data_IF_665637620832
#
_entry.id   IF_665637620832
#
_cell.length_a   1.000
_cell.length_b   1.000
_cell.length_c   1.000
_cell.angle_alpha   90.00
_cell.angle_beta   90.00
_cell.angle_gamma   90.00
#
_symmetry.space_group_name_H-M   'P 1'
#
loop_
_entity.id
_entity.type
_entity.pdbx_description
1 polymer ?
#
# COMPACT_ATOMS: atom_id res chain seq x y z
N UNK A 1 45.23 62.40 56.30
CA UNK A 1 45.34 61.08 55.06
C UNK A 1 43.83 60.72 54.74
N UNK A 2 43.66 60.19 53.21
CA UNK A 2 42.80 60.02 52.34
C UNK A 2 42.31 58.63 53.12
N UNK A 3 41.10 58.08 52.66
CA UNK A 3 40.33 57.58 51.95
C UNK A 3 39.38 56.99 52.21
N UNK A 4 38.03 57.09 51.08
CA UNK A 4 36.66 57.14 50.42
C UNK A 4 36.50 55.90 50.02
N UNK A 5 34.54 55.58 50.99
CA UNK A 5 34.52 54.21 50.21
C UNK A 5 33.04 54.44 50.42
N UNK A 6 32.10 54.68 49.19
CA UNK A 6 30.79 54.94 49.06
C UNK A 6 30.59 53.13 48.93
N UNK A 7 29.28 53.05 49.14
CA UNK A 7 28.42 51.74 48.29
C UNK A 7 26.78 51.63 49.56
N UNK A 8 25.86 52.12 48.98
CA UNK A 8 24.37 51.32 48.50
C UNK A 8 23.37 50.92 49.07
N UNK A 9 22.69 50.89 49.03
CA UNK A 9 21.46 50.59 50.22
C UNK A 9 21.30 48.94 49.17
N UNK A 10 21.06 47.40 49.78
CA UNK A 10 20.49 46.30 49.63
C UNK A 10 18.84 46.61 49.54
N UNK A 11 18.93 45.85 47.46
CA UNK A 11 17.79 45.84 46.93
C UNK A 11 16.73 44.68 47.60
N UNK A 12 15.91 44.65 47.47
CA UNK A 12 14.92 43.11 48.22
C UNK A 12 15.23 42.23 47.18
N UNK A 13 14.96 40.89 47.69
CA UNK A 13 15.38 39.65 46.62
C UNK A 13 13.93 39.61 46.05
N UNK A 14 13.92 39.30 44.70
CA UNK A 14 12.67 39.14 43.92
C UNK A 14 12.81 37.56 43.88
N UNK A 15 11.82 36.92 44.40
CA UNK A 15 11.29 36.09 44.29
C UNK A 15 10.76 35.41 43.06
N UNK A 16 11.72 35.22 42.17
CA UNK A 16 10.89 34.44 40.56
C UNK A 16 10.63 33.27 40.87
N UNK A 17 9.17 33.47 41.24
CA UNK A 17 8.19 31.93 41.24
C UNK A 17 7.64 32.01 40.32
N UNK A 18 8.43 31.84 39.09
CA UNK A 18 7.80 31.32 37.67
C UNK A 18 7.56 29.70 37.37
N UNK A 19 6.70 29.24 38.01
CA UNK A 19 6.58 28.09 37.57
C UNK A 19 4.72 28.11 36.70
N UNK A 20 5.28 28.57 35.46
CA UNK A 20 4.20 28.70 34.47
C UNK A 20 4.33 26.93 33.78
N UNK A 21 3.33 26.58 34.23
CA UNK A 21 2.96 25.21 33.55
C UNK A 21 2.68 25.47 31.89
N UNK A 22 3.53 26.06 31.08
CA UNK A 22 2.79 26.08 29.62
C UNK A 22 2.26 24.82 29.35
N UNK A 23 1.03 24.88 29.21
CA UNK A 23 0.29 23.71 28.73
C UNK A 23 0.19 24.11 27.54
N UNK A 24 1.16 23.47 26.45
CA UNK A 24 1.02 23.59 24.74
C UNK A 24 -0.52 23.28 24.90
N UNK A 25 -1.26 24.52 24.53
CA UNK A 25 -2.33 24.14 23.78
C UNK A 25 -2.65 22.69 22.81
N UNK A 26 -3.65 22.10 22.62
CA UNK A 26 -3.77 21.17 21.85
C UNK A 26 -3.69 21.42 20.21
N UNK A 27 -3.91 22.96 19.98
CA UNK A 27 -3.92 23.52 18.54
C UNK A 27 -2.45 23.79 18.49
N UNK A 28 -1.52 24.13 19.46
CA UNK A 28 -0.05 23.81 19.15
C UNK A 28 0.55 22.70 18.98
N UNK A 29 0.84 21.79 19.67
CA UNK A 29 0.72 20.47 19.62
C UNK A 29 0.28 20.03 17.99
N UNK A 30 -0.64 19.81 17.90
CA UNK A 30 -1.21 19.35 16.58
C UNK A 30 -0.31 20.16 15.46
N UNK A 31 -0.01 21.65 15.24
CA UNK A 31 0.88 22.05 14.77
C UNK A 31 1.88 21.44 14.58
N UNK A 32 2.36 21.25 15.64
CA UNK A 32 3.69 20.75 15.88
C UNK A 32 4.18 18.97 15.22
N UNK A 33 2.94 18.55 15.55
CA UNK A 33 2.73 16.78 15.20
C UNK A 33 2.39 17.31 13.53
N UNK A 34 2.06 18.29 12.56
CA UNK A 34 1.64 18.50 11.47
C UNK A 34 3.02 18.92 10.70
N UNK A 35 3.38 20.06 11.40
CA UNK A 35 4.72 20.03 10.94
C UNK A 35 6.18 19.34 10.78
N UNK A 36 6.19 18.34 11.56
CA UNK A 36 6.72 17.09 11.94
C UNK A 36 6.71 16.12 11.08
N UNK A 37 5.23 15.91 10.75
CA UNK A 37 4.58 14.58 9.66
C UNK A 37 5.28 15.40 8.14
N UNK A 38 5.14 16.72 7.88
CA UNK A 38 5.25 17.44 6.98
C UNK A 38 6.75 17.42 6.56
N UNK A 39 7.40 17.83 7.57
CA UNK A 39 9.36 17.02 7.22
C UNK A 39 9.39 15.98 7.22
N UNK A 40 8.59 15.27 8.35
CA UNK A 40 8.84 13.74 7.31
C UNK A 40 8.96 13.54 5.84
N UNK A 41 7.54 14.02 5.32
CA UNK A 41 6.91 13.54 3.85
C UNK A 41 8.18 14.22 2.63
N UNK A 42 8.18 15.48 3.13
CA UNK A 42 9.41 16.18 2.35
C UNK A 42 10.87 15.23 2.44
N UNK A 43 11.10 14.61 3.55
CA UNK A 43 12.42 13.75 3.87
C UNK A 43 11.50 12.49 2.40
N UNK A 44 10.93 11.89 3.16
CA UNK A 44 10.44 10.30 2.01
C UNK A 44 10.60 10.59 1.22
N UNK A 45 9.14 12.13 0.39
CA UNK A 45 9.44 12.56 -1.26
C UNK A 45 11.00 12.66 -1.71
N UNK A 46 12.08 13.34 -1.16
CA UNK A 46 13.56 13.46 -1.03
C UNK A 46 14.25 12.15 -1.77
N UNK A 47 13.86 11.22 -0.88
CA UNK A 47 14.67 9.57 -1.13
C UNK A 47 13.39 9.22 -2.49
N UNK A 48 12.63 8.91 -2.33
CA UNK A 48 11.59 8.40 -3.89
C UNK A 48 11.12 9.07 -4.79
N UNK A 49 11.77 10.41 -4.75
CA UNK A 49 10.89 11.28 -6.13
C UNK A 49 11.50 10.92 -7.71
N UNK A 50 12.94 10.02 -7.76
CA UNK A 50 13.25 9.73 -8.29
C UNK A 50 13.04 7.82 -9.14
N UNK A 51 12.12 7.64 -7.92
CA UNK A 51 11.21 6.42 -8.95
C UNK A 51 10.18 6.90 -9.92
N UNK A 52 9.64 7.81 -9.68
CA UNK A 52 8.66 8.62 -10.56
C UNK A 52 8.66 9.46 -12.33
N UNK A 53 8.10 9.21 -12.66
CA UNK A 53 8.63 9.86 -14.08
C UNK A 53 8.49 11.57 -13.90
N UNK A 54 9.47 11.74 -14.74
CA UNK A 54 10.12 13.16 -14.70
C UNK A 54 8.15 14.41 -14.51
N UNK A 55 8.02 13.79 -15.40
CA UNK A 55 6.53 14.32 -16.06
C UNK A 55 5.45 14.14 -14.83
N UNK A 56 5.41 13.11 -13.93
CA UNK A 56 4.60 13.09 -12.41
C UNK A 56 5.00 13.05 -11.33
N UNK A 57 6.29 13.92 -11.24
CA UNK A 57 6.51 14.40 -9.71
C UNK A 57 5.86 15.19 -8.76
N UNK A 58 4.95 16.22 -9.25
CA UNK A 58 4.14 16.86 -8.86
C UNK A 58 2.90 15.91 -8.48
N UNK A 59 2.35 15.02 -9.11
CA UNK A 59 1.09 14.41 -8.95
C UNK A 59 1.38 13.11 -8.27
N UNK A 60 2.40 12.61 -8.58
CA UNK A 60 3.34 11.10 -7.35
C UNK A 60 3.58 11.91 -5.76
N UNK A 61 3.74 13.47 -5.85
CA UNK A 61 3.85 13.77 -4.41
C UNK A 61 3.13 14.08 -3.64
N UNK A 62 1.80 14.52 -4.67
CA UNK A 62 0.28 14.89 -3.97
C UNK A 62 -0.42 13.58 -3.07
N UNK A 63 0.10 12.16 -4.26
CA UNK A 63 -0.41 11.47 -3.92
C UNK A 63 0.27 10.54 -2.76
N UNK A 64 1.38 10.70 -2.98
CA UNK A 64 2.09 10.56 -1.67
C UNK A 64 1.86 10.84 -0.44
N UNK A 65 1.26 12.58 -0.33
CA UNK A 65 0.57 13.22 0.97
C UNK A 65 -0.53 12.38 1.46
N UNK A 66 -1.42 12.21 0.56
CA UNK A 66 -2.71 11.40 0.60
C UNK A 66 -2.32 10.24 0.86
N UNK A 67 -1.45 9.08 0.59
CA UNK A 67 -1.56 7.76 1.33
C UNK A 67 -0.97 8.55 2.92
N UNK A 68 0.10 9.12 3.03
CA UNK A 68 0.31 9.17 4.35
C UNK A 68 -0.96 10.00 5.39
N UNK A 69 -1.29 10.56 4.64
CA UNK A 69 -2.62 11.26 5.65
C UNK A 69 -4.37 10.67 5.18
N UNK A 70 -4.46 9.85 4.79
CA UNK A 70 -5.99 9.56 4.25
C UNK A 70 -6.83 10.05 5.48
N UNK A 71 -7.56 10.54 4.60
CA UNK A 71 -8.85 10.19 5.41
C UNK A 71 -9.34 9.06 5.57
N UNK A 72 -9.77 8.13 4.83
CA UNK A 72 -10.35 6.55 4.46
C UNK A 72 -9.27 5.76 3.76
N UNK A 73 -9.66 4.84 4.17
CA UNK A 73 -9.01 3.71 3.35
C UNK A 73 -9.20 4.19 1.66
N UNK A 74 -10.85 4.41 1.25
CA UNK A 74 -10.31 4.68 -0.17
C UNK A 74 -9.55 5.81 -0.95
N UNK A 75 -9.53 6.34 -0.14
CA UNK A 75 -8.22 7.51 -1.08
C UNK A 75 -7.26 6.97 -0.41
N UNK A 76 -6.70 6.64 0.33
CA UNK A 76 -5.46 5.33 0.91
C UNK A 76 -5.06 4.57 -0.37
N UNK A 77 -6.14 3.79 -0.64
CA UNK A 77 -6.07 2.75 -2.00
C UNK A 77 -6.00 3.32 -3.50
N UNK A 78 -6.82 4.46 -3.62
CA UNK A 78 -6.45 5.39 -4.55
C UNK A 78 -5.32 6.29 -4.78
N UNK A 79 -4.88 6.55 -3.82
CA UNK A 79 -3.47 7.24 -3.73
C UNK A 79 -2.12 6.17 -3.80
N UNK A 80 -2.61 5.43 -3.49
CA UNK A 80 -1.55 4.29 -4.04
C UNK A 80 -1.59 3.41 -5.13
N UNK A 81 -2.64 3.25 -6.16
CA UNK A 81 -2.94 3.30 -7.69
C UNK A 81 -2.66 4.30 -8.20
N UNK A 82 -2.31 5.56 -7.93
CA UNK A 82 -2.41 6.96 -8.36
C UNK A 82 -0.62 6.66 -8.62
N UNK A 83 0.01 6.41 -7.39
CA UNK A 83 1.55 6.41 -7.71
C UNK A 83 1.51 4.98 -8.46
N UNK A 84 1.61 3.81 -8.31
CA UNK A 84 1.51 3.08 -9.53
C UNK A 84 1.45 3.31 -10.77
N UNK A 85 0.92 4.48 -11.22
CA UNK A 85 0.73 4.72 -12.47
C UNK A 85 1.80 5.62 -12.71
N UNK A 86 2.65 6.32 -11.95
CA UNK A 86 3.54 7.41 -12.09
C UNK A 86 4.95 6.60 -11.95
N UNK A 87 5.02 5.69 -11.36
CA UNK A 87 6.74 5.11 -11.08
C UNK A 87 7.22 4.76 -12.78
N UNK A 88 8.16 4.66 -12.46
CA UNK A 88 9.13 3.93 -13.92
C UNK A 88 8.88 2.42 -13.45
N UNK A 89 9.09 2.11 -14.60
CA UNK A 89 8.96 0.82 -14.72
C UNK A 89 9.75 -0.37 -14.07
N UNK A 90 10.93 0.13 -14.41
CA UNK A 90 12.24 -0.40 -13.29
C UNK A 90 12.01 0.00 -11.69
N UNK A 91 11.52 0.61 -11.49
CA UNK A 91 10.94 0.92 -10.14
C UNK A 91 9.74 0.44 -9.45
N UNK A 92 8.94 0.08 -9.65
CA UNK A 92 7.64 -0.63 -9.68
C UNK A 92 7.77 -1.70 -8.71
N UNK A 93 9.50 -2.50 -8.32
CA UNK A 93 9.30 -3.34 -7.31
C UNK A 93 9.86 -2.45 -6.34
N UNK A 94 9.71 -1.13 -6.01
CA UNK A 94 9.87 -1.00 -4.63
C UNK A 94 8.47 -0.51 -4.15
N UNK A 95 7.51 -0.48 -5.24
CA UNK A 95 6.18 -0.06 -4.13
C UNK A 95 5.17 -1.82 -4.09
N UNK A 96 4.53 -1.62 -2.77
CA UNK A 96 3.97 -2.79 -2.34
C UNK A 96 2.80 -2.90 -1.37
N UNK A 97 1.80 -3.21 -1.85
CA UNK A 97 0.55 -3.31 -1.13
C UNK A 97 1.01 -4.68 -0.11
N UNK A 98 1.23 -4.77 1.43
CA UNK A 98 1.04 -5.66 2.60
C UNK A 98 -0.03 -5.97 3.26
N UNK A 99 -0.14 -7.38 2.96
CA UNK A 99 -1.36 -7.52 3.87
C UNK A 99 -0.88 -9.15 4.52
N UNK A 100 -1.46 -9.62 5.55
CA UNK A 100 -1.55 -11.01 5.96
C UNK A 100 -2.67 -12.13 5.74
N UNK A 101 -2.89 -12.74 6.15
CA UNK A 101 -4.39 -13.96 6.51
C UNK A 101 -4.98 -13.12 6.85
N UNK A 102 -5.34 -12.00 7.83
CA UNK A 102 -6.26 -11.48 8.61
C UNK A 102 -6.30 -10.12 8.47
N UNK A 103 -4.96 -8.88 8.23
CA UNK A 103 -5.08 -7.72 8.41
C UNK A 103 -4.21 -7.21 7.04
N UNK A 104 -4.86 -6.25 6.59
CA UNK A 104 -3.83 -5.24 6.21
C UNK A 104 -2.24 -4.72 6.65
N UNK A 105 -1.41 -5.17 6.51
CA UNK A 105 -0.10 -3.97 6.78
C UNK A 105 0.12 -2.65 6.49
N UNK A 106 -0.11 -2.83 5.56
CA UNK A 106 0.02 -1.15 5.29
C UNK A 106 0.35 -1.29 3.34
N UNK A 107 1.05 0.20 2.88
CA UNK A 107 1.61 0.65 1.48
C UNK A 107 2.76 1.24 2.01
N UNK A 108 3.67 0.55 1.18
CA UNK A 108 5.67 0.36 1.15
C UNK A 108 5.49 1.36 -0.30
N UNK A 109 6.34 2.33 0.15
CA UNK A 109 7.06 3.24 -1.24
C UNK A 109 8.44 3.21 -1.20
N UNK A 110 9.71 2.75 -1.74
CA UNK A 110 10.70 2.37 -1.41
C UNK A 110 10.58 1.88 0.20
N UNK A 111 11.77 2.33 1.15
CA UNK A 111 11.39 2.08 2.77
C UNK A 111 10.43 2.55 3.28
N UNK A 112 9.88 3.01 3.76
CA UNK A 112 8.89 3.63 4.07
C UNK A 112 7.73 2.46 4.08
N UNK A 113 6.79 2.14 4.92
CA UNK A 113 5.73 1.77 5.18
C UNK A 113 4.49 2.44 6.07
N UNK A 114 3.70 2.70 5.36
CA UNK A 114 2.08 3.40 5.77
C UNK A 114 1.77 2.86 6.34
N UNK A 115 1.25 2.82 7.15
CA UNK A 115 0.00 2.11 7.89
C UNK A 115 -1.34 2.41 7.71
N UNK A 116 -2.08 1.36 7.70
CA UNK A 116 -3.48 1.38 6.99
C UNK A 116 -3.99 2.80 7.66
N UNK A 117 -5.31 2.83 6.82
CA UNK A 117 -6.57 3.74 7.75
C UNK A 117 -7.25 3.61 8.25
N UNK A 118 -7.66 3.94 9.35
CA UNK A 118 -8.66 3.34 10.83
C UNK A 118 -9.91 2.79 10.15
N UNK A 119 -10.17 2.90 9.17
CA UNK A 119 -11.25 2.41 8.58
C UNK A 119 -11.02 1.06 7.73
N UNK A 120 -10.08 0.84 7.89
CA UNK A 120 -9.48 -0.40 6.73
C UNK A 120 -10.35 -1.46 7.25
N UNK A 121 -10.59 -2.24 8.49
CA UNK A 121 -11.20 -3.46 8.49
C UNK A 121 -12.82 -2.90 8.16
N UNK A 122 -13.54 -2.33 7.92
CA UNK A 122 -15.06 -2.18 7.49
C UNK A 122 -15.11 -1.64 5.72
N UNK A 123 -13.92 -1.27 5.34
CA UNK A 123 -13.21 -1.18 4.05
C UNK A 123 -13.58 -2.40 3.51
N UNK A 124 -12.28 -3.35 3.99
CA UNK A 124 -12.09 -4.57 3.68
C UNK A 124 -13.56 -5.51 3.02
N UNK A 125 -14.76 -5.30 3.93
CA UNK A 125 -15.65 -5.86 3.84
C UNK A 125 -16.52 -5.35 2.61
N UNK A 126 -16.61 -4.67 2.23
CA UNK A 126 -17.15 -3.50 0.85
C UNK A 126 -16.24 -4.13 -0.35
N UNK A 127 -17.36 -4.34 -1.45
CA UNK A 127 -16.48 -3.89 -2.81
C UNK A 127 -16.92 -2.05 -3.17
N UNK A 128 -15.81 -1.77 -3.75
CA UNK A 128 -15.19 -0.40 -4.01
C UNK A 128 -15.61 -0.30 -5.32
N UNK A 129 -15.63 0.82 -5.92
CA UNK A 129 -15.65 0.85 -7.20
C UNK A 129 -13.96 1.39 -7.86
N UNK A 130 -13.23 0.45 -8.45
CA UNK A 130 -12.25 0.75 -8.91
C UNK A 130 -11.87 0.29 -10.33
N UNK A 131 -11.01 0.81 -10.93
CA UNK A 131 -10.76 0.93 -12.66
C UNK A 131 -9.73 -0.33 -12.67
N UNK A 132 -9.89 -0.95 -14.02
CA UNK A 132 -9.28 -2.09 -14.44
C UNK A 132 -7.75 -2.18 -14.64
N UNK A 133 -7.44 -1.26 -15.16
CA UNK A 133 -6.06 -1.07 -14.85
C UNK A 133 -5.70 -1.05 -13.50
N UNK A 134 -5.76 0.14 -12.48
CA UNK A 134 -5.36 0.23 -11.26
C UNK A 134 -5.89 -1.34 -10.54
N UNK A 135 -6.24 -2.01 -10.88
CA UNK A 135 -6.61 -2.93 -10.20
C UNK A 135 -5.22 -4.64 -10.92
N UNK A 136 -4.86 -3.90 -11.68
CA UNK A 136 -4.11 -4.95 -12.46
C UNK A 136 -2.87 -4.37 -11.67
N UNK A 137 -2.09 -3.15 -11.99
CA UNK A 137 -0.98 -2.33 -10.95
C UNK A 137 -0.76 -2.74 -9.33
N UNK A 138 -2.17 -2.77 -8.73
CA UNK A 138 -2.65 -3.29 -7.52
C UNK A 138 -2.02 -4.74 -7.16
N UNK A 139 -2.42 -5.14 -8.54
CA UNK A 139 -2.36 -6.94 -7.97
C UNK A 139 -0.83 -7.34 -8.25
N UNK A 140 0.07 -6.74 -9.27
CA UNK A 140 1.43 -6.76 -8.96
C UNK A 140 1.91 -6.37 -8.16
N UNK A 141 1.02 -5.11 -7.05
CA UNK A 141 2.61 -4.56 -6.21
C UNK A 141 1.89 -5.78 -4.94
N UNK A 142 0.87 -6.25 -5.53
CA UNK A 142 0.70 -7.24 -3.50
C UNK A 142 1.36 -8.30 -2.92
N UNK A 143 1.55 -8.16 -1.67
CA UNK A 143 2.14 -9.06 -1.41
C UNK A 143 1.60 -9.61 0.08
N UNK A 144 1.21 -11.15 0.36
CA UNK A 144 0.67 -11.76 1.13
C UNK A 144 2.01 -12.58 2.10
N UNK A 145 1.74 -11.95 3.27
CA UNK A 145 3.30 -12.67 4.35
C UNK A 145 4.55 -11.81 3.52
N UNK A 146 4.47 -11.08 2.93
CA UNK A 146 6.18 -10.56 2.39
C UNK A 146 6.31 -11.21 1.32
N UNK A 147 5.31 -12.13 0.86
CA UNK A 147 5.63 -13.01 -0.41
C UNK A 147 5.00 -12.14 -1.76
N UNK A 148 5.43 -12.38 -3.05
CA UNK A 148 4.45 -11.71 -4.26
C UNK A 148 3.31 -12.97 -4.57
N UNK A 149 2.33 -12.11 -4.76
CA UNK A 149 0.96 -13.03 -5.21
C UNK A 149 1.29 -13.74 -5.75
N UNK A 150 0.99 -13.47 -7.29
CA UNK A 150 1.72 -14.04 -8.30
C UNK A 150 2.72 -14.81 -8.34
N UNK A 151 3.68 -14.70 -7.76
CA UNK A 151 5.00 -15.33 -7.66
C UNK A 151 5.29 -16.24 -6.62
N UNK A 152 5.08 -16.12 -5.59
CA UNK A 152 5.63 -16.54 -4.13
C UNK A 152 3.94 -17.85 -3.49
N UNK A 153 3.12 -18.02 -4.27
CA UNK A 153 2.34 -18.66 -3.84
C UNK A 153 2.77 -19.96 -3.15
N UNK A 154 3.60 -20.37 -3.49
CA UNK A 154 4.36 -21.39 -3.18
C UNK A 154 4.63 -20.98 -1.58
N UNK A 155 5.09 -19.91 -0.97
CA UNK A 155 5.64 -19.86 0.24
C UNK A 155 4.40 -19.51 1.01
N UNK A 156 3.53 -18.80 0.76
CA UNK A 156 2.51 -18.80 1.78
C UNK A 156 1.16 -20.05 1.50
N UNK A 157 1.69 -20.83 0.77
CA UNK A 157 0.39 -22.48 0.71
C UNK A 157 -0.22 -21.89 -0.43
N UNK A 158 -0.25 -21.22 -1.55
CA UNK A 158 -0.93 -21.27 -2.77
C UNK A 158 -0.85 -21.00 -3.93
N UNK A 159 -0.31 -22.12 -4.52
CA UNK A 159 0.02 -22.77 -5.25
C UNK A 159 -0.65 -22.59 -6.69
N UNK A 160 -0.19 -21.48 -7.33
CA UNK A 160 -0.77 -21.09 -8.56
C UNK A 160 -0.60 -21.45 -9.87
N UNK A 161 0.86 -22.08 -9.54
CA UNK A 161 1.58 -22.83 -10.63
C UNK A 161 1.08 -23.83 -11.09
N UNK A 162 0.35 -25.11 -9.84
CA UNK A 162 -0.02 -26.33 -10.12
C UNK A 162 -1.66 -26.20 -10.70
N UNK A 163 -2.15 -24.95 -10.78
CA UNK A 163 -3.43 -24.56 -11.45
C UNK A 163 -3.33 -24.18 -12.91
N UNK A 164 -2.04 -23.92 -13.25
CA UNK A 164 -1.62 -23.22 -14.47
C UNK A 164 -1.61 -24.91 -15.28
N UNK A 165 -0.51 -25.71 -15.12
CA UNK A 165 -0.52 -27.53 -15.50
C UNK A 165 -1.92 -27.86 -15.39
N UNK A 166 -2.19 -28.07 -14.12
CA UNK A 166 -3.72 -28.80 -14.18
C UNK A 166 -5.02 -28.26 -13.79
N UNK A 167 -5.53 -27.32 -14.91
CA UNK A 167 -6.75 -26.26 -14.55
C UNK A 167 -7.89 -26.84 -14.25
N UNK A 168 -7.94 -28.34 -14.78
CA UNK A 168 -9.28 -29.14 -14.66
C UNK A 168 -9.04 -30.19 -13.46
N UNK A 169 -8.03 -30.16 -13.19
CA UNK A 169 -7.66 -31.12 -11.77
C UNK A 169 -8.81 -30.55 -10.77
N UNK A 170 -9.72 -31.46 -10.39
CA UNK A 170 -10.70 -31.01 -9.35
C UNK A 170 -9.97 -31.35 -8.05
N UNK A 171 -9.51 -31.73 -7.83
CA UNK A 171 -8.16 -32.09 -6.42
C UNK A 171 -7.48 -31.35 -6.03
N UNK A 172 -6.60 -30.38 -7.28
CA UNK A 172 -5.91 -29.05 -6.90
C UNK A 172 -7.02 -27.77 -7.08
N UNK A 173 -7.85 -27.98 -7.74
CA UNK A 173 -8.73 -26.73 -7.68
C UNK A 173 -9.42 -26.83 -5.80
N UNK A 174 -9.97 -28.08 -5.87
CA UNK A 174 -10.32 -28.10 -4.16
C UNK A 174 -9.14 -28.27 -3.20
N UNK A 175 -8.06 -28.03 -3.42
CA UNK A 175 -7.47 -27.22 -2.51
C UNK A 175 -6.73 -26.32 -2.82
N UNK A 176 -6.65 -25.40 -3.53
CA UNK A 176 -6.05 -24.24 -4.17
C UNK A 176 -7.37 -23.36 -3.33
N UNK A 177 -8.74 -24.01 -3.75
CA UNK A 177 -10.29 -23.11 -3.03
C UNK A 177 -10.08 -23.12 -1.94
N UNK A 178 -9.76 -24.35 -1.00
CA UNK A 178 -9.53 -24.36 0.42
C UNK A 178 -8.36 -23.08 1.03
N UNK A 179 -7.48 -23.10 0.54
CA UNK A 179 -5.99 -22.05 0.46
C UNK A 179 -6.50 -20.81 0.64
N UNK A 180 -7.28 -20.19 -0.41
CA UNK A 180 -7.50 -19.06 -0.53
C UNK A 180 -8.92 -18.96 0.31
N UNK A 181 -9.81 -19.74 0.41
CA UNK A 181 -10.66 -19.69 1.37
C UNK A 181 -10.19 -19.27 3.27
N UNK A 182 -9.17 -20.02 3.49
CA UNK A 182 -8.07 -19.67 4.76
C UNK A 182 -7.60 -18.16 4.43
N UNK A 183 -7.20 -17.29 3.27
CA UNK A 183 -6.73 -16.21 3.29
C UNK A 183 -7.97 -15.07 3.24
N UNK A 184 -8.36 -15.42 4.27
CA UNK A 184 -9.59 -13.90 3.85
C UNK A 184 -9.69 -12.39 3.49
N UNK A 185 -8.53 -11.93 4.19
CA UNK A 185 -7.47 -10.49 3.24
C UNK A 185 -7.33 -10.16 1.95
N UNK A 186 -6.56 -11.77 1.47
CA UNK A 186 -6.76 -12.08 -0.03
C UNK A 186 -7.44 -12.10 -0.54
N UNK A 187 -8.80 -12.34 -0.36
CA UNK A 187 -9.85 -12.80 -0.84
C UNK A 187 -10.90 -11.45 -0.92
N UNK A 188 -10.69 -10.51 0.05
CA UNK A 188 -10.97 -9.36 -0.02
C UNK A 188 -10.47 -8.23 -0.70
N UNK A 189 -9.05 -8.47 -0.58
CA UNK A 189 -8.24 -7.69 -1.67
C UNK A 189 -8.30 -8.07 -3.23
N UNK A 190 -8.94 -9.19 -3.46
CA UNK A 190 -9.32 -9.19 -4.68
C UNK A 190 -10.65 -8.91 -5.07
N UNK A 191 -11.76 -8.63 -4.31
CA UNK A 191 -13.20 -8.09 -4.33
C UNK A 191 -12.47 -6.68 -4.52
N UNK A 192 -11.92 -6.06 -3.54
CA UNK A 192 -11.77 -4.32 -4.15
C UNK A 192 -11.42 -4.30 -5.51
N UNK A 193 -10.19 -5.00 -5.77
CA UNK A 193 -9.83 -4.75 -7.04
C UNK A 193 -10.72 -5.90 -8.34
N UNK A 194 -11.88 -5.93 -7.83
CA UNK A 194 -13.13 -6.75 -8.67
C UNK A 194 -12.46 -7.88 -9.54
N UNK A 195 -11.58 -8.09 -9.17
CA UNK A 195 -11.09 -9.94 -10.13
C UNK A 195 -11.84 -11.13 -9.73
N UNK A 196 -12.63 -10.60 -9.10
CA UNK A 196 -13.64 -11.85 -8.85
C UNK A 196 -15.09 -11.83 -9.62
N UNK A 197 -15.40 -11.35 -10.47
CA UNK A 197 -16.70 -10.72 -11.49
C UNK A 197 -16.16 -11.70 -12.64
N UNK A 198 -15.50 -12.63 -12.85
CA UNK A 198 -15.50 -13.24 -14.52
C UNK A 198 -16.68 -13.54 -14.57
N UNK A 199 -17.53 -14.29 -14.12
CA UNK A 199 -18.90 -14.98 -14.15
C UNK A 199 -19.56 -13.47 -14.49
N UNK A 200 -19.98 -12.41 -14.18
CA UNK A 200 -20.83 -11.33 -14.69
C UNK A 200 -20.05 -10.69 -16.37
N UNK A 201 -18.50 -10.54 -15.56
CA UNK A 201 -17.68 -9.75 -17.04
C UNK A 201 -16.84 -10.63 -17.70
N UNK A 202 -17.80 -11.25 -19.10
CA UNK A 202 -16.96 -12.53 -19.38
C UNK A 202 -15.39 -12.00 -20.43
N UNK A 203 -14.68 -12.98 -19.81
CA UNK A 203 -13.37 -12.95 -20.25
C UNK A 203 -12.62 -12.29 -19.00
N UNK A 204 -13.16 -11.52 -18.51
CA UNK A 204 -12.30 -10.47 -17.26
C UNK A 204 -10.74 -11.39 -16.92
N UNK A 205 -10.65 -12.73 -16.36
CA UNK A 205 -9.34 -13.73 -16.03
C UNK A 205 -8.72 -13.60 -17.28
N UNK A 206 -8.73 -13.65 -18.47
CA UNK A 206 -8.37 -13.43 -19.74
C UNK A 206 -7.70 -12.02 -20.01
N UNK A 207 -8.43 -11.29 -19.66
CA UNK A 207 -8.06 -9.71 -19.95
C UNK A 207 -7.07 -9.51 -18.71
N UNK A 208 -7.14 -9.75 -17.34
CA UNK A 208 -6.13 -9.30 -16.03
C UNK A 208 -5.16 -10.37 -16.38
N UNK A 209 -4.84 -11.38 -17.08
CA UNK A 209 -3.67 -12.02 -17.97
C UNK A 209 -2.99 -11.48 -18.93
N UNK A 210 -3.66 -11.03 -20.08
CA UNK A 210 -3.02 -9.56 -20.99
C UNK A 210 -2.65 -8.89 -20.27
N UNK A 211 -3.49 -8.13 -19.42
CA UNK A 211 -2.98 -6.89 -19.05
C UNK A 211 -1.95 -6.78 -17.90
N UNK A 212 -1.12 -7.75 -17.09
CA UNK A 212 -0.38 -8.19 -16.38
C UNK A 212 0.61 -8.86 -17.43
N UNK A 213 0.43 -9.69 -18.36
CA UNK A 213 1.77 -9.69 -19.03
C UNK A 213 2.19 -8.58 -19.88
N UNK A 214 1.59 -7.63 -20.20
CA UNK A 214 1.51 -6.48 -21.01
C UNK A 214 3.14 -5.31 -19.99
N UNK A 215 2.01 -5.59 -18.99
CA UNK A 215 2.83 -4.77 -17.55
C UNK A 215 4.21 -4.94 -16.93
N UNK A 216 4.23 -6.64 -17.21
CA UNK A 216 5.10 -7.37 -17.02
C UNK A 216 6.30 -6.84 -18.27
N UNK A 217 5.94 -6.94 -19.41
CA UNK A 217 6.95 -6.76 -20.70
C UNK A 217 7.30 -5.20 -20.16
N UNK A 218 6.82 -4.27 -19.95
CA UNK A 218 7.08 -2.74 -19.51
C UNK A 218 7.73 -2.62 -19.14
N UNK A 219 7.84 -3.51 -17.40
CA UNK A 219 9.13 -3.51 -16.62
C UNK A 219 9.99 -4.27 -16.71
N UNK A 220 10.13 -5.48 -17.05
CA UNK A 220 11.01 -6.43 -17.71
C UNK A 220 12.06 -6.51 -18.88
N UNK A 221 11.62 -5.45 -19.71
CA UNK A 221 12.16 -5.16 -21.24
C UNK A 221 11.33 -6.47 -22.27
N UNK A 222 11.46 -6.80 -23.32
CA UNK A 222 11.06 -7.63 -24.41
C UNK A 222 11.96 -8.86 -23.89
N UNK A 223 10.94 -10.24 -23.55
CA UNK A 223 10.96 -11.65 -23.92
C UNK A 223 11.29 -12.03 -23.05
N UNK A 224 11.03 -12.57 -21.97
CA UNK A 224 11.02 -13.70 -20.67
C UNK A 224 9.62 -14.08 -20.52
N UNK A 225 9.75 -15.39 -20.35
CA UNK A 225 9.02 -16.47 -20.13
C UNK A 225 8.52 -16.61 -19.10
N UNK A 226 8.89 -16.05 -18.08
CA UNK A 226 8.10 -15.29 -16.92
C UNK A 226 7.14 -14.46 -16.87
N UNK A 227 6.98 -13.44 -17.81
CA UNK A 227 5.98 -13.04 -18.12
C UNK A 227 4.63 -13.57 -18.11
N UNK A 228 4.75 -14.35 -19.17
CA UNK A 228 3.86 -15.36 -19.31
C UNK A 228 2.43 -16.21 -18.32
N UNK A 229 3.99 -17.01 -17.36
CA UNK A 229 3.73 -17.34 -15.75
C UNK A 229 2.65 -16.90 -15.15
N UNK A 230 3.81 -15.17 -15.03
CA UNK A 230 2.66 -14.22 -13.92
C UNK A 230 1.57 -14.09 -14.75
N UNK A 231 1.04 -13.97 -15.53
CA UNK A 231 -0.16 -13.62 -16.17
C UNK A 231 -1.45 -14.67 -16.02
N UNK A 232 -0.57 -16.10 -16.51
CA UNK A 232 -1.53 -17.26 -15.96
C UNK A 232 -1.80 -17.60 -14.41
N UNK A 233 -1.12 -16.89 -13.35
CA UNK A 233 -1.29 -17.16 -12.39
C UNK A 233 -2.30 -15.64 -11.85
N UNK A 234 -2.10 -14.71 -12.48
CA UNK A 234 -3.42 -13.92 -12.46
C UNK A 234 -4.31 -14.26 -12.94
N UNK A 235 -4.64 -14.98 -14.36
CA UNK A 235 -6.13 -15.91 -14.47
C UNK A 235 -7.04 -16.59 -13.35
N UNK A 236 -5.45 -17.87 -13.30
CA UNK A 236 -5.66 -18.51 -11.92
C UNK A 236 -6.76 -18.08 -10.31
N UNK A 237 -6.03 -16.81 -10.13
CA UNK A 237 -6.38 -16.36 -9.57
C UNK A 237 -7.94 -15.58 -9.38
N UNK A 238 -7.95 -15.17 -10.56
CA UNK A 238 -9.23 -14.49 -11.05
C UNK A 238 -10.56 -15.24 -11.17
N UNK A 239 -10.39 -16.79 -11.52
CA UNK A 239 -10.73 -17.48 -11.65
C UNK A 239 -11.02 -18.18 -10.24
N UNK A 240 -10.39 -18.48 -8.84
CA UNK A 240 -10.43 -19.11 -7.95
C UNK A 240 -11.25 -18.02 -6.83
N UNK A 241 -10.96 -16.68 -7.16
CA UNK A 241 -11.66 -16.04 -6.56
C UNK A 241 -13.25 -15.91 -6.89
N UNK A 242 -12.93 -16.14 -8.25
CA UNK A 242 -15.01 -15.61 -8.77
C UNK A 242 -15.54 -17.12 -8.14
N UNK A 243 -14.99 -18.27 -7.96
CA UNK A 243 -15.30 -19.27 -7.26
C UNK A 243 -15.76 -19.47 -5.95
N UNK A 244 -15.62 -18.21 -5.32
CA UNK A 244 -15.15 -18.39 -3.89
C UNK A 244 -16.33 -16.63 -3.20
N UNK A 245 -16.45 -16.12 -4.24
CA UNK A 245 -17.14 -15.19 -4.55
C UNK A 245 -18.52 -14.98 -2.80
N UNK A 246 -19.54 -15.87 -3.72
CA UNK A 246 -20.61 -16.44 -2.50
C UNK A 246 -20.67 -17.29 -1.68
N UNK A 247 -19.18 -17.29 -1.14
CA UNK A 247 -19.25 -18.43 0.24
C UNK A 247 -18.72 -17.02 1.62
N UNK A 248 -18.59 -15.99 1.43
CA UNK A 248 -18.57 -15.51 2.69
C UNK A 248 -19.94 -14.15 2.41
#
# INVERSE_FOLDING_TARGET
>A
MASSTLSVPLSSPLTLTGHLACTLGDETTQKCRDAESEKALISVWGQVKDFFRGTHKEAAQRALFRLAQPKAMDEQVAAFAELLRYVEPEDMHRLHWHISSHEVLGFQVGDPVFAPAHDVVDYMKHTTWMDFEDSCHLLLSLRFDGHHVLTGGNDFGLPLHDLTDAPQCAVTVGRCQRQLSAMPTLLDALQIMRLHRDDEIPGLSARARAAINALMIEINGTGAPVSGEIGRNAEQLCKLATTLKDRY
#
